data_IF_913647385836
#
_entry.id   IF_913647385836
#
_cell.length_a   1.000
_cell.length_b   1.000
_cell.length_c   1.000
_cell.angle_alpha   90.00
_cell.angle_beta   90.00
_cell.angle_gamma   90.00
#
_symmetry.space_group_name_H-M   'P 1'
#
loop_
_entity.id
_entity.type
_entity.pdbx_description
1 polymer ?
#
# COMPACT_ATOMS: atom_id res chain seq x y z
N UNK A 1 11.15 -59.66 36.67
CA UNK A 1 11.80 -60.44 35.74
C UNK A 1 10.81 -60.82 34.31
N UNK A 2 10.88 -59.70 33.45
CA UNK A 2 10.08 -59.80 32.09
C UNK A 2 11.02 -58.82 31.12
N UNK A 3 12.08 -59.53 30.68
CA UNK A 3 12.41 -58.40 29.27
C UNK A 3 11.70 -58.96 27.85
N UNK A 4 11.37 -58.09 27.37
CA UNK A 4 10.88 -58.56 26.00
C UNK A 4 11.78 -56.85 24.95
N UNK A 5 12.66 -57.01 24.64
CA UNK A 5 13.02 -56.15 23.65
C UNK A 5 12.29 -56.10 21.88
N UNK A 6 11.79 -54.84 21.82
CA UNK A 6 11.64 -54.47 20.52
C UNK A 6 12.64 -53.57 20.13
N UNK A 7 13.72 -53.59 18.93
CA UNK A 7 13.53 -54.06 18.05
C UNK A 7 13.80 -52.93 16.70
N UNK A 8 14.92 -52.92 16.20
CA UNK A 8 15.59 -51.97 15.89
C UNK A 8 15.20 -51.58 14.47
N UNK A 9 15.44 -50.30 14.08
CA UNK A 9 15.10 -49.80 12.58
C UNK A 9 15.77 -50.69 11.50
N UNK A 10 15.26 -50.29 10.74
CA UNK A 10 15.57 -50.22 8.53
C UNK A 10 14.75 -49.98 7.73
N UNK A 11 14.78 -48.95 7.48
CA UNK A 11 14.28 -48.69 5.77
C UNK A 11 14.79 -47.33 5.27
N UNK A 12 15.46 -47.44 4.47
CA UNK A 12 16.31 -46.18 3.78
C UNK A 12 15.45 -45.94 2.28
N UNK A 13 15.18 -44.69 2.01
CA UNK A 13 14.82 -44.47 0.30
C UNK A 13 15.89 -43.91 0.16
N UNK A 14 16.41 -44.44 -1.28
CA UNK A 14 17.31 -44.11 -2.31
C UNK A 14 16.97 -42.54 -2.87
N UNK A 15 18.33 -42.27 -2.97
CA UNK A 15 18.69 -41.47 -4.19
C UNK A 15 18.35 -41.43 -5.33
N UNK A 16 17.79 -40.28 -6.21
CA UNK A 16 18.54 -40.32 -7.68
C UNK A 16 18.50 -38.90 -7.99
N UNK A 17 19.27 -38.02 -8.23
CA UNK A 17 20.40 -37.38 -9.01
C UNK A 17 19.07 -37.56 -10.55
N UNK A 18 19.34 -36.03 -10.85
CA UNK A 18 19.62 -35.11 -11.85
C UNK A 18 18.81 -35.52 -13.58
N UNK A 19 18.40 -34.92 -13.74
CA UNK A 19 17.78 -35.06 -15.74
C UNK A 19 17.56 -33.65 -15.50
N UNK A 20 18.27 -32.53 -16.37
CA UNK A 20 17.74 -31.66 -17.35
C UNK A 20 17.16 -31.67 -18.44
N UNK A 21 16.25 -31.11 -18.79
CA UNK A 21 15.46 -30.85 -19.66
C UNK A 21 14.85 -29.21 -20.24
N UNK A 22 15.71 -28.68 -21.42
CA UNK A 22 15.42 -27.34 -21.40
C UNK A 22 15.21 -27.70 -23.20
N UNK A 23 13.48 -27.79 -23.41
CA UNK A 23 12.95 -26.81 -24.59
C UNK A 23 11.59 -27.00 -24.68
N UNK A 24 11.17 -26.11 -24.26
CA UNK A 24 9.35 -25.85 -23.80
C UNK A 24 9.17 -24.91 -24.06
N UNK A 25 9.42 -23.35 -25.42
CA UNK A 25 8.63 -22.62 -25.22
C UNK A 25 7.16 -22.40 -25.31
N UNK A 26 6.63 -22.96 -24.38
CA UNK A 26 5.20 -22.39 -24.23
C UNK A 26 5.28 -20.72 -23.66
N UNK A 27 4.84 -20.22 -24.82
CA UNK A 27 4.43 -18.96 -24.49
C UNK A 27 4.00 -18.63 -22.83
N UNK A 28 4.71 -17.77 -22.15
CA UNK A 28 3.90 -17.21 -20.54
C UNK A 28 2.64 -16.29 -21.75
N UNK A 29 1.31 -17.46 -21.57
CA UNK A 29 0.24 -16.61 -21.46
C UNK A 29 0.44 -15.53 -20.57
N UNK A 30 -0.39 -14.08 -20.89
CA UNK A 30 -0.49 -13.00 -19.69
C UNK A 30 -1.55 -13.80 -18.56
N UNK A 31 -1.06 -14.39 -17.27
CA UNK A 31 -1.71 -14.69 -16.68
C UNK A 31 -1.71 -13.36 -16.06
N UNK A 32 -3.05 -12.97 -16.05
CA UNK A 32 -4.13 -11.78 -15.60
C UNK A 32 -3.39 -11.40 -14.68
N UNK A 33 -2.26 -10.30 -14.34
CA UNK A 33 -1.90 -9.21 -13.48
C UNK A 33 -3.66 -9.19 -12.70
N UNK A 34 -3.55 -9.81 -11.35
CA UNK A 34 -4.70 -8.68 -10.56
C UNK A 34 -4.30 -7.71 -10.62
N UNK A 35 -5.29 -6.72 -11.37
CA UNK A 35 -5.41 -5.31 -11.82
C UNK A 35 -5.48 -5.08 -10.21
N UNK A 36 -4.54 -4.43 -9.50
CA UNK A 36 -4.23 -3.74 -8.09
C UNK A 36 -5.44 -2.53 -8.44
N UNK A 37 -6.85 -2.90 -7.75
CA UNK A 37 -7.47 -2.00 -8.17
C UNK A 37 -7.54 -0.48 -7.60
N UNK A 38 -7.35 0.25 -8.39
CA UNK A 38 -6.29 1.58 -8.50
C UNK A 38 -7.44 2.39 -7.28
N UNK A 39 -6.84 1.87 -6.57
CA UNK A 39 -7.90 2.86 -5.22
C UNK A 39 -7.81 4.22 -4.85
N UNK A 40 -9.02 5.04 -5.68
CA UNK A 40 -9.29 6.28 -5.65
C UNK A 40 -8.34 7.25 -5.89
N UNK A 41 -7.34 7.13 -6.47
CA UNK A 41 -5.75 7.96 -6.52
C UNK A 41 -5.82 8.80 -7.72
N UNK A 42 -6.63 8.45 -9.25
CA UNK A 42 -6.08 8.90 -10.24
C UNK A 42 -7.49 9.85 -10.83
N UNK A 43 -8.22 10.28 -9.97
CA UNK A 43 -9.27 11.37 -10.27
C UNK A 43 -9.81 12.49 -9.76
N UNK A 44 -8.76 13.08 -8.98
CA UNK A 44 -8.71 14.63 -8.00
C UNK A 44 -8.19 15.68 -9.28
N UNK A 45 -8.49 15.42 -10.48
CA UNK A 45 -8.15 17.06 -11.41
C UNK A 45 -9.33 18.06 -10.72
N UNK A 46 -8.91 18.92 -9.69
CA UNK A 46 -8.88 20.03 -9.46
C UNK A 46 -10.53 20.26 -9.45
N UNK A 47 -11.06 20.13 -9.05
CA UNK A 47 -12.70 20.34 -8.83
C UNK A 47 -13.12 20.18 -7.40
N UNK A 48 -13.42 21.53 -7.07
CA UNK A 48 -14.06 21.87 -5.42
C UNK A 48 -15.38 22.08 -5.45
N UNK A 49 -16.82 21.50 -5.32
CA UNK A 49 -18.04 22.46 -5.50
C UNK A 49 -18.39 22.07 -4.01
N UNK A 50 -19.05 23.43 -3.50
CA UNK A 50 -19.86 23.60 -2.32
C UNK A 50 -21.14 23.61 -2.71
N UNK A 51 -21.91 23.25 -2.25
CA UNK A 51 -23.28 23.26 -2.43
C UNK A 51 -23.41 24.35 -1.11
N UNK A 52 -24.52 25.31 -1.24
CA UNK A 52 -24.90 26.66 -0.32
C UNK A 52 -26.11 26.43 -0.51
N UNK A 53 -26.64 26.55 1.13
CA UNK A 53 -28.57 26.47 0.66
C UNK A 53 -29.15 28.02 1.53
N UNK A 54 -30.17 28.40 0.48
CA UNK A 54 -30.84 29.63 0.73
C UNK A 54 -31.09 30.48 2.39
N UNK A 55 -30.46 29.54 3.36
CA UNK A 55 -30.68 30.30 4.71
C UNK A 55 -29.02 30.21 5.28
N UNK A 56 -28.17 29.57 4.87
CA UNK A 56 -27.12 29.20 5.59
C UNK A 56 -26.41 30.77 5.76
N UNK A 57 -25.49 31.24 6.96
CA UNK A 57 -24.84 32.63 6.62
C UNK A 57 -23.58 32.40 5.82
N UNK A 58 -22.91 33.28 5.19
CA UNK A 58 -21.74 33.16 4.44
C UNK A 58 -21.20 32.95 4.81
N UNK A 59 -20.62 33.28 6.00
CA UNK A 59 -19.43 32.57 6.92
C UNK A 59 -19.16 31.36 6.67
N UNK A 60 -20.16 30.35 7.14
CA UNK A 60 -20.20 28.95 6.80
C UNK A 60 -20.17 27.85 5.90
N UNK A 61 -20.92 29.01 4.67
CA UNK A 61 -20.21 28.45 3.57
C UNK A 61 -18.78 28.92 2.90
N UNK A 62 -17.90 29.78 3.37
CA UNK A 62 -16.53 30.30 3.38
C UNK A 62 -15.69 28.96 4.01
N UNK A 63 -15.81 28.55 5.08
CA UNK A 63 -15.62 27.65 6.27
C UNK A 63 -15.72 26.50 5.30
N UNK A 64 -16.86 25.99 5.26
CA UNK A 64 -16.80 24.58 4.02
C UNK A 64 -16.02 24.74 3.44
N UNK A 65 -15.99 25.41 2.47
CA UNK A 65 -15.02 25.64 1.31
C UNK A 65 -13.61 25.66 1.39
N UNK A 66 -13.54 26.44 2.52
CA UNK A 66 -11.71 26.19 2.92
C UNK A 66 -11.15 25.10 3.44
N UNK A 67 -12.35 24.10 4.21
CA UNK A 67 -11.95 22.96 4.32
C UNK A 67 -11.79 21.90 3.46
N UNK A 68 -12.53 21.95 2.14
CA UNK A 68 -12.64 20.90 1.08
C UNK A 68 -11.23 21.15 0.22
N UNK A 69 -11.27 22.41 0.32
CA UNK A 69 -9.85 23.43 -0.64
C UNK A 69 -8.64 22.49 0.20
N UNK A 70 -8.40 22.63 1.48
CA UNK A 70 -7.36 21.94 1.78
C UNK A 70 -7.31 20.36 2.20
N UNK A 71 -8.76 19.98 2.55
CA UNK A 71 -8.70 18.29 1.78
C UNK A 71 -8.56 17.68 0.96
N UNK A 72 -8.78 18.46 -0.60
CA UNK A 72 -8.40 18.15 -1.90
C UNK A 72 -7.02 18.11 -2.06
N UNK A 73 -6.13 18.90 -0.98
CA UNK A 73 -4.77 18.56 -1.26
C UNK A 73 -4.36 19.43 -2.77
N UNK A 74 -5.09 20.77 -2.94
CA UNK A 74 -4.68 21.78 -3.99
C UNK A 74 -3.50 22.25 -3.56
N UNK A 75 -3.33 22.93 -3.11
CA UNK A 75 -2.10 23.48 -2.15
C UNK A 75 -0.84 22.83 -2.52
N UNK A 76 -1.12 21.27 -1.46
CA UNK A 76 0.45 20.83 -1.44
C UNK A 76 0.88 20.08 -2.56
N UNK A 77 -0.20 20.30 -4.12
CA UNK A 77 -0.31 19.96 -5.13
C UNK A 77 0.83 21.02 -5.94
N UNK A 78 0.39 22.01 -5.87
CA UNK A 78 0.68 23.01 -6.07
C UNK A 78 2.38 23.42 -5.92
N UNK A 79 2.64 23.35 -4.26
CA UNK A 79 3.82 23.21 -3.75
C UNK A 79 4.99 22.57 -4.13
N UNK A 80 4.12 21.34 -4.70
CA UNK A 80 5.37 19.70 -4.30
C UNK A 80 5.68 19.94 -6.31
N UNK A 81 4.83 20.95 -7.07
CA UNK A 81 4.98 21.26 -8.56
C UNK A 81 5.84 21.58 -9.41
N UNK A 82 6.08 23.06 -8.07
CA UNK A 82 7.03 24.19 -8.16
C UNK A 82 7.75 23.93 -8.94
N UNK A 83 8.89 22.77 -8.47
CA UNK A 83 10.31 22.05 -9.02
C UNK A 83 10.30 20.62 -9.22
N UNK A 84 10.82 20.71 -10.39
CA UNK A 84 11.22 19.26 -10.68
C UNK A 84 11.74 18.18 -9.53
N UNK A 85 11.31 17.27 -8.66
CA UNK A 85 11.90 16.20 -7.98
C UNK A 85 12.66 15.38 -8.78
N UNK A 86 13.72 14.90 -8.50
CA UNK A 86 13.96 13.40 -8.91
C UNK A 86 13.66 12.45 -8.54
N UNK A 87 13.01 11.11 -9.29
CA UNK A 87 12.23 10.04 -8.28
C UNK A 87 12.71 9.20 -7.33
N UNK A 88 14.17 9.82 -7.18
CA UNK A 88 14.91 9.17 -5.66
C UNK A 88 13.86 10.42 -5.01
N UNK A 89 13.95 11.28 -4.68
CA UNK A 89 13.76 11.74 -3.65
C UNK A 89 12.09 11.97 -3.59
N UNK A 90 11.38 11.78 -4.80
CA UNK A 90 9.89 11.81 -4.00
C UNK A 90 9.41 10.32 -3.58
N UNK A 91 10.18 8.97 -3.71
CA UNK A 91 10.36 7.81 -3.33
C UNK A 91 10.86 8.23 -1.31
N UNK A 92 11.63 8.64 -1.27
CA UNK A 92 12.60 8.84 -0.06
C UNK A 92 11.39 9.72 0.76
N UNK A 93 10.40 10.77 0.41
CA UNK A 93 9.67 11.91 1.59
C UNK A 93 8.38 10.64 1.41
N UNK A 94 7.53 9.84 0.61
CA UNK A 94 6.72 9.50 0.60
C UNK A 94 7.03 8.02 2.18
N UNK A 95 8.16 7.60 1.67
CA UNK A 95 8.60 5.92 2.47
C UNK A 95 8.62 7.30 4.12
N UNK A 96 9.44 8.56 4.56
CA UNK A 96 9.51 8.99 5.45
C UNK A 96 8.03 9.53 5.96
N UNK A 97 7.05 9.92 5.08
CA UNK A 97 5.86 10.29 5.70
C UNK A 97 4.88 9.05 6.32
N UNK A 98 5.54 7.98 5.28
CA UNK A 98 4.48 6.77 5.73
C UNK A 98 5.02 5.78 7.27
N UNK A 99 6.46 6.24 7.54
CA UNK A 99 7.32 6.30 8.77
C UNK A 99 6.52 6.66 9.60
N UNK A 100 6.60 8.53 9.54
CA UNK A 100 5.87 9.55 10.71
C UNK A 100 4.41 8.75 10.97
N UNK A 101 3.37 8.38 9.99
CA UNK A 101 2.27 7.84 10.10
C UNK A 101 1.83 6.72 11.16
N UNK A 102 3.27 5.98 10.80
CA UNK A 102 3.06 4.37 11.66
C UNK A 102 3.55 4.76 12.97
N UNK A 103 4.72 5.75 13.43
CA UNK A 103 4.89 6.09 14.36
C UNK A 103 4.19 6.54 15.39
N UNK A 104 3.12 8.15 14.65
CA UNK A 104 2.10 8.42 15.23
C UNK A 104 0.51 7.14 15.96
N UNK A 105 0.28 6.42 15.14
CA UNK A 105 0.11 5.57 15.21
C UNK A 105 -0.14 4.46 16.55
N UNK A 106 1.46 4.49 16.06
CA UNK A 106 1.91 3.07 17.70
C UNK A 106 2.01 4.23 18.78
N UNK A 107 2.08 5.42 18.68
CA UNK A 107 2.18 6.15 19.73
C UNK A 107 0.22 6.09 20.74
N UNK A 108 -0.41 6.11 19.48
CA UNK A 108 -2.07 6.26 19.94
C UNK A 108 -2.35 5.27 20.51
N UNK A 109 -1.99 4.00 19.93
CA UNK A 109 -2.32 3.13 20.56
C UNK A 109 -1.40 2.29 21.84
N UNK A 110 -0.47 3.01 22.29
CA UNK A 110 0.41 2.92 23.45
C UNK A 110 -0.19 3.66 24.59
N UNK A 111 -1.40 4.32 24.19
CA UNK A 111 -1.96 5.30 25.43
C UNK A 111 -3.42 4.55 25.48
N UNK A 112 -3.46 3.38 24.98
CA UNK A 112 -5.22 3.09 25.65
C UNK A 112 -4.63 2.11 26.47
N UNK A 113 -3.73 1.61 27.18
CA UNK A 113 -2.91 0.31 28.02
C UNK A 113 -3.11 1.06 29.34
#
# INVERSE_FOLDING_TARGET
MAAFVQGVAAAKVSAATKAQSVCGTALPTPVAAPVRSAGKAALNMVRVVVHVNDGEPVEMAIRRFKREVLKSGHLMEIRNRRYYEPPSLQKQKFNASIKRKKAIAKLLRGMEQ
#
